data_IF_044744819640
#
_entry.id   IF_044744819640
#
_cell.length_a   1.000
_cell.length_b   1.000
_cell.length_c   1.000
_cell.angle_alpha   90.00
_cell.angle_beta   90.00
_cell.angle_gamma   90.00
#
_symmetry.space_group_name_H-M   'P 1'
#
loop_
_entity.id
_entity.type
_entity.pdbx_description
1 polymer ?
#
# COMPACT_ATOMS: atom_id res chain seq x y z
N UNK A 1 -6.93 -13.38 1.29
CA UNK A 1 -8.00 -13.49 2.42
C UNK A 1 -7.50 -14.54 3.32
N UNK A 2 -7.42 -16.12 2.87
CA UNK A 2 -7.31 -17.43 3.43
C UNK A 2 -6.64 -17.50 4.60
N UNK A 3 -5.12 -16.86 4.11
CA UNK A 3 -3.93 -16.41 5.44
C UNK A 3 -4.82 -15.64 6.52
N UNK A 4 -5.06 -14.49 6.50
CA UNK A 4 -6.00 -13.82 7.13
C UNK A 4 -6.70 -14.02 8.02
N UNK A 5 -7.84 -14.58 7.46
CA UNK A 5 -8.61 -15.53 8.14
C UNK A 5 -8.64 -16.81 9.51
N UNK A 6 -7.14 -17.26 9.00
CA UNK A 6 -6.75 -18.39 9.50
C UNK A 6 -5.52 -17.99 11.03
N UNK A 7 -4.74 -16.66 10.81
CA UNK A 7 -4.40 -15.42 11.66
C UNK A 7 -5.60 -14.92 12.47
N UNK A 8 -6.46 -14.15 12.21
CA UNK A 8 -7.46 -14.14 12.70
C UNK A 8 -8.13 -15.10 13.85
N UNK A 9 -8.41 -16.27 13.30
CA UNK A 9 -8.22 -17.43 14.16
C UNK A 9 -7.61 -17.81 15.17
N UNK A 10 -6.46 -17.39 14.72
CA UNK A 10 -5.34 -18.43 15.86
C UNK A 10 -5.00 -17.06 17.09
N UNK A 11 -4.88 -16.21 16.65
CA UNK A 11 -5.01 -14.78 17.85
C UNK A 11 -6.05 -14.62 18.08
N UNK A 12 -7.25 -14.47 17.74
CA UNK A 12 -8.13 -14.01 18.50
C UNK A 12 -8.13 -12.25 18.45
N UNK A 13 -8.35 -11.75 20.35
CA UNK A 13 -7.89 -10.65 20.33
C UNK A 13 -7.22 -9.76 20.06
N UNK A 14 -5.84 -10.58 19.83
CA UNK A 14 -4.75 -10.37 19.96
C UNK A 14 -4.60 -9.28 18.43
N UNK A 15 -3.37 -8.03 18.08
CA UNK A 15 -3.06 -7.34 16.39
C UNK A 15 -3.11 -8.14 15.94
N UNK A 16 -3.32 -8.20 14.62
CA UNK A 16 -3.30 -8.84 13.54
C UNK A 16 -2.92 -7.90 12.33
N UNK A 17 -1.93 -7.19 12.44
CA UNK A 17 -1.77 -6.36 10.75
C UNK A 17 -0.57 -6.20 9.67
N UNK A 18 -0.90 -6.10 8.73
CA UNK A 18 0.03 -6.46 7.68
C UNK A 18 0.81 -4.81 7.19
N UNK A 19 2.21 -5.44 6.98
CA UNK A 19 2.96 -3.83 5.85
C UNK A 19 2.21 -4.51 4.18
N UNK A 20 1.82 -3.73 3.89
CA UNK A 20 1.26 -3.74 2.20
C UNK A 20 1.81 -2.92 0.85
N UNK A 21 2.22 -3.43 -0.11
CA UNK A 21 2.68 -2.35 -0.95
C UNK A 21 1.71 -1.21 -1.65
N UNK A 22 2.28 -0.31 -2.05
CA UNK A 22 1.52 1.37 -2.36
C UNK A 22 1.98 1.47 -4.20
N UNK A 23 1.96 0.08 -5.26
CA UNK A 23 1.70 0.19 -6.29
C UNK A 23 0.50 0.27 -6.33
N UNK A 24 -0.08 1.54 -6.62
CA UNK A 24 -1.19 2.04 -7.01
C UNK A 24 -1.16 2.84 -8.77
N UNK A 25 -0.46 1.58 -9.55
CA UNK A 25 -0.75 1.84 -10.92
C UNK A 25 -2.30 1.01 -11.16
N UNK A 26 -2.53 1.48 -12.65
CA UNK A 26 -3.79 0.18 -12.87
C UNK A 26 -2.71 -1.10 -13.22
N UNK A 27 -3.66 -2.45 -12.75
CA UNK A 27 -2.69 -3.67 -12.78
C UNK A 27 -1.58 -4.08 -11.78
N UNK A 28 -1.66 -2.88 -11.22
CA UNK A 28 -0.22 -2.71 -10.10
C UNK A 28 -1.16 -3.62 -9.18
N UNK A 29 0.12 -4.44 -7.62
CA UNK A 29 0.42 -5.16 -6.68
C UNK A 29 -1.41 -4.49 -5.76
N UNK A 30 -1.21 -3.64 -5.83
CA UNK A 30 -2.60 -3.59 -5.00
C UNK A 30 -3.92 -3.89 -5.72
N UNK A 31 -3.96 -4.15 -7.04
CA UNK A 31 -5.00 -4.92 -7.61
C UNK A 31 -4.92 -6.37 -7.98
N UNK A 32 -3.82 -6.80 -7.56
CA UNK A 32 -3.62 -8.33 -7.64
C UNK A 32 -3.88 -9.21 -6.80
N UNK A 33 -4.24 -8.49 -5.47
CA UNK A 33 -4.68 -9.08 -4.24
C UNK A 33 -6.44 -8.43 -3.74
N UNK A 34 -6.99 -9.23 -3.47
CA UNK A 34 -8.04 -8.96 -2.40
C UNK A 34 -7.77 -8.52 -1.22
N UNK A 35 -7.63 -7.17 -0.99
CA UNK A 35 -7.58 -6.37 0.42
C UNK A 35 -8.95 -6.28 1.02
N UNK A 36 -9.65 -5.85 0.47
CA UNK A 36 -11.07 -5.68 1.14
C UNK A 36 -11.58 -7.01 1.20
N UNK A 37 -11.74 -7.97 0.84
CA UNK A 37 -11.95 -9.06 1.60
C UNK A 37 -11.13 -9.63 2.99
N UNK A 38 -9.82 -9.60 2.44
CA UNK A 38 -8.92 -9.34 3.64
C UNK A 38 -9.35 -8.32 4.92
N UNK A 39 -9.66 -6.69 4.79
CA UNK A 39 -10.04 -6.12 5.65
C UNK A 39 -10.63 -6.66 6.59
N UNK A 40 -11.15 -7.57 6.83
CA UNK A 40 -12.39 -7.68 7.93
C UNK A 40 -11.81 -8.49 9.23
N UNK A 41 -10.16 -9.36 8.65
CA UNK A 41 -9.57 -9.91 9.46
C UNK A 41 -8.27 -9.37 10.13
N UNK A 42 -8.07 -8.04 9.63
CA UNK A 42 -6.74 -7.53 10.24
C UNK A 42 -7.45 -6.51 10.78
N UNK A 43 -6.65 -5.67 12.02
CA UNK A 43 -6.75 -4.42 12.35
C UNK A 43 -6.59 -3.14 11.71
N UNK A 44 -5.68 -3.12 11.21
CA UNK A 44 -5.37 -2.09 9.82
C UNK A 44 -4.42 -2.46 9.14
N UNK A 45 -3.68 -2.09 7.78
CA UNK A 45 -3.10 -2.15 7.36
C UNK A 45 -1.51 -0.86 7.14
N UNK A 46 -0.18 -1.12 7.20
CA UNK A 46 0.66 -0.49 7.37
C UNK A 46 1.14 -0.30 5.49
N UNK A 47 0.87 0.80 4.82
CA UNK A 47 1.29 0.97 3.48
C UNK A 47 2.20 1.77 3.41
N UNK A 48 3.21 0.81 2.51
CA UNK A 48 4.37 0.71 2.55
C UNK A 48 4.41 2.07 1.77
N UNK A 49 4.38 2.87 1.24
CA UNK A 49 4.29 4.51 0.74
C UNK A 49 5.63 4.89 0.62
N UNK A 50 6.54 3.91 0.79
CA UNK A 50 8.32 4.66 0.43
C UNK A 50 8.89 3.46 -0.40
N UNK A 51 10.12 4.01 -0.56
CA UNK A 51 10.89 2.92 -1.84
C UNK A 51 10.23 2.97 -3.20
N UNK A 52 9.18 4.11 -3.94
CA UNK A 52 8.50 4.09 -4.99
C UNK A 52 9.75 4.80 -6.05
N UNK A 53 11.10 5.47 -5.18
CA UNK A 53 12.03 5.46 -6.42
C UNK A 53 13.74 5.87 -6.19
N UNK A 54 14.77 4.61 -6.37
CA UNK A 54 15.82 4.46 -5.37
C UNK A 54 16.52 4.15 -6.69
N UNK A 55 17.93 3.88 -6.03
CA UNK A 55 19.56 3.79 -6.87
C UNK A 55 19.04 2.40 -7.43
N UNK A 56 18.57 1.57 -7.92
CA UNK A 56 18.47 0.74 -8.59
C UNK A 56 18.01 0.88 -10.16
N UNK A 57 17.22 2.15 -10.44
CA UNK A 57 17.44 3.18 -11.53
C UNK A 57 18.97 3.66 -11.87
N UNK A 58 19.62 3.14 -12.02
CA UNK A 58 21.37 3.84 -12.11
C UNK A 58 21.72 4.92 -13.31
N UNK A 59 20.87 4.80 -14.02
CA UNK A 59 20.81 6.26 -14.85
C UNK A 59 19.78 7.12 -14.64
N UNK A 60 19.01 7.06 -13.52
CA UNK A 60 17.92 8.20 -13.27
C UNK A 60 16.31 7.55 -14.06
N UNK A 61 16.20 9.14 -13.91
CA UNK A 61 16.06 10.00 -13.11
C UNK A 61 15.86 9.92 -11.21
N UNK A 62 16.75 10.71 -10.88
CA UNK A 62 16.42 11.02 -9.65
C UNK A 62 15.02 11.34 -9.36
N UNK A 63 14.62 10.82 -8.38
CA UNK A 63 13.08 11.07 -7.41
C UNK A 63 13.16 10.82 -5.98
N UNK A 64 12.08 11.77 -5.50
CA UNK A 64 11.74 11.35 -3.85
C UNK A 64 11.19 9.93 -3.41
N UNK A 65 11.64 9.42 -3.06
CA UNK A 65 11.03 7.93 -3.14
C UNK A 65 10.11 7.96 -1.82
N UNK A 66 9.10 8.97 -1.05
CA UNK A 66 7.92 9.16 -0.75
C UNK A 66 7.41 10.37 -0.91
N UNK A 67 6.82 10.30 -2.23
CA UNK A 67 5.97 11.69 -2.58
C UNK A 67 4.69 11.16 -2.34
N UNK A 68 3.58 12.34 -1.20
CA UNK A 68 2.80 12.40 -0.96
C UNK A 68 1.78 12.37 -2.31
N UNK A 69 2.14 13.25 -3.45
CA UNK A 69 1.05 13.48 -4.54
C UNK A 69 2.07 13.38 -5.36
N UNK A 70 1.50 12.98 -7.18
CA UNK A 70 1.88 13.44 -8.16
C UNK A 70 2.92 14.59 -8.46
N UNK A 71 3.46 15.08 -9.50
CA UNK A 71 4.20 15.52 -9.65
C UNK A 71 4.46 16.04 -11.35
N UNK A 72 4.43 17.59 -11.81
CA UNK A 72 5.21 17.46 -13.04
C UNK A 72 6.30 16.54 -13.12
N UNK A 73 6.97 15.63 -14.39
CA UNK A 73 8.20 14.65 -14.27
C UNK A 73 8.24 13.96 -13.88
N UNK A 74 7.08 12.98 -12.41
CA UNK A 74 7.50 11.58 -11.83
C UNK A 74 7.44 10.49 -12.96
N UNK A 75 8.81 10.08 -12.60
CA UNK A 75 8.97 8.63 -13.29
C UNK A 75 7.89 7.89 -13.48
N UNK A 76 7.26 7.45 -13.35
CA UNK A 76 5.58 6.32 -12.52
C UNK A 76 4.66 7.36 -11.74
N UNK A 77 3.77 7.41 -12.99
CA UNK A 77 2.84 7.70 -12.45
C UNK A 77 1.85 6.82 -11.69
N UNK A 78 1.57 7.00 -10.89
CA UNK A 78 0.52 6.14 -9.21
C UNK A 78 1.53 5.08 -8.60
N UNK A 79 2.58 6.28 -8.28
CA UNK A 79 4.10 5.44 -7.21
C UNK A 79 4.02 7.01 -6.46
N UNK A 80 2.76 7.37 -5.77
CA UNK A 80 2.82 8.28 -4.45
C UNK A 80 1.58 7.54 -3.66
N UNK A 81 1.67 8.29 -2.47
CA UNK A 81 0.93 8.09 -1.12
C UNK A 81 -0.45 7.86 -1.38
N UNK A 82 -0.95 9.17 -2.30
CA UNK A 82 -2.33 9.52 -2.19
C UNK A 82 -2.81 8.68 -3.05
N UNK A 83 -2.12 8.11 -4.34
CA UNK A 83 -2.47 6.82 -5.29
C UNK A 83 -2.49 5.93 -4.71
N UNK A 84 -1.75 5.35 -4.02
CA UNK A 84 -1.95 3.86 -3.32
C UNK A 84 -3.08 3.72 -2.22
N UNK A 85 -3.40 4.95 -1.70
CA UNK A 85 -4.33 5.36 -0.26
C UNK A 85 -6.00 5.21 -1.45
N UNK A 86 -5.84 6.24 -2.68
CA UNK A 86 -7.23 5.82 -3.73
C UNK A 86 -7.28 4.31 -4.03
N UNK A 87 -6.12 3.91 -4.59
CA UNK A 87 -6.32 2.60 -4.69
C UNK A 87 -7.11 1.41 -3.66
N UNK A 88 -6.38 1.49 -2.74
CA UNK A 88 -7.16 0.53 -1.66
C UNK A 88 -8.30 0.84 -1.41
N UNK A 89 -8.83 1.93 -1.58
CA UNK A 89 -9.91 2.81 -1.03
C UNK A 89 -11.12 2.02 -2.26
N UNK A 90 -10.71 2.39 -3.50
CA UNK A 90 -11.09 1.93 -4.29
C UNK A 90 -11.74 0.57 -4.48
N UNK A 91 -10.70 -0.60 -3.83
CA UNK A 91 -10.99 -1.80 -3.87
C UNK A 91 -12.14 -1.98 -3.11
N UNK A 92 -12.60 -1.30 -1.84
CA UNK A 92 -13.16 -1.34 -0.70
C UNK A 92 -12.72 -1.37 0.38
N UNK A 93 -11.51 -1.00 0.93
CA UNK A 93 -10.86 -1.10 1.87
C UNK A 93 -11.12 -0.25 2.41
N UNK A 94 -12.08 -0.06 4.05
CA UNK A 94 -11.82 0.94 5.06
C UNK A 94 -11.04 2.07 5.36
N UNK A 95 -11.51 3.25 5.45
CA UNK A 95 -10.26 4.04 5.09
C UNK A 95 -9.33 4.40 6.37
N UNK A 96 -10.64 3.90 7.80
CA UNK A 96 -9.66 4.12 9.63
C UNK A 96 -8.83 2.54 9.38
N UNK A 97 -8.93 1.42 8.54
CA UNK A 97 -7.45 0.98 8.51
C UNK A 97 -6.85 0.72 7.74
N UNK A 98 -6.24 1.75 6.90
CA UNK A 98 -5.66 2.45 6.13
C UNK A 98 -4.40 3.24 6.84
N UNK A 99 -2.94 2.84 7.50
CA UNK A 99 -2.16 3.46 8.10
C UNK A 99 -0.74 3.60 6.95
N UNK A 100 -1.23 5.16 6.65
CA UNK A 100 0.17 5.72 5.69
C UNK A 100 1.44 5.54 6.54
N UNK A 101 2.45 5.28 5.53
CA UNK A 101 3.80 4.75 5.79
C UNK A 101 4.71 6.47 5.62
N UNK A 102 5.48 6.24 6.90
CA UNK A 102 6.79 7.80 6.60
C UNK A 102 7.29 7.21 5.85
N UNK A 103 8.71 7.87 4.82
CA UNK A 103 9.70 7.51 4.34
C UNK A 103 10.75 8.26 5.01
N UNK A 104 11.58 7.77 5.42
CA UNK A 104 12.77 8.33 6.76
C UNK A 104 14.34 8.36 5.93
#
# INVERSE_FOLDING_TARGET
RNLMAALRSTFGDELVTAAVTADGTPGGKIEATDYAGAAQYVDWYNVMTYDFFGAWDAQGPTAPHSPLTSYDGIPKQGFTSADAIAAFKAQGVPADKLLLGIGF
#
